data_IF_203527955841
#
_entry.id   IF_203527955841
#
_cell.length_a   1.000
_cell.length_b   1.000
_cell.length_c   1.000
_cell.angle_alpha   90.00
_cell.angle_beta   90.00
_cell.angle_gamma   90.00
#
_symmetry.space_group_name_H-M   'P 1'
#
loop_
_entity.id
_entity.type
_entity.pdbx_description
1 polymer ?
#
# COMPACT_ATOMS: atom_id res chain seq x y z
N UNK A 1 18.82 33.81 90.62
CA UNK A 1 17.79 34.85 90.88
C UNK A 1 16.55 35.14 89.76
N UNK A 2 15.75 35.52 90.59
CA UNK A 2 13.92 36.05 90.17
C UNK A 2 13.11 34.98 89.21
N UNK A 3 12.52 35.43 89.85
CA UNK A 3 10.62 35.08 88.94
C UNK A 3 10.30 35.98 88.07
N UNK A 4 9.60 35.08 86.87
CA UNK A 4 8.23 35.44 86.33
C UNK A 4 7.73 34.97 85.22
N UNK A 5 6.84 33.69 85.56
CA UNK A 5 5.41 33.96 85.24
C UNK A 5 5.00 35.31 84.15
N UNK A 6 4.05 34.25 82.70
CA UNK A 6 2.52 35.00 82.66
C UNK A 6 2.70 33.87 81.89
N UNK A 7 1.54 32.59 81.18
CA UNK A 7 0.22 32.71 81.38
C UNK A 7 -0.30 33.19 80.29
N UNK A 8 -0.87 31.59 79.62
CA UNK A 8 -2.16 32.20 78.44
C UNK A 8 -2.25 31.48 77.10
N UNK A 9 -2.44 29.53 77.45
CA UNK A 9 -3.56 29.33 76.90
C UNK A 9 -3.64 29.21 74.92
N UNK A 10 -3.58 28.28 74.46
CA UNK A 10 -4.67 27.43 73.75
C UNK A 10 -4.69 27.25 71.97
N UNK A 11 -4.14 26.64 71.32
CA UNK A 11 -4.60 26.45 69.74
C UNK A 11 -4.07 25.33 69.16
N UNK A 12 -4.16 23.79 69.91
CA UNK A 12 -4.18 22.52 68.73
C UNK A 12 -4.37 22.51 67.51
N UNK A 13 -3.51 22.22 66.91
CA UNK A 13 -3.75 21.77 65.42
C UNK A 13 -2.90 20.67 65.16
N UNK A 14 -3.16 19.87 64.40
CA UNK A 14 -2.47 18.56 64.34
C UNK A 14 -2.02 18.37 63.36
N UNK A 15 -0.70 18.42 63.29
CA UNK A 15 -0.02 18.41 62.12
C UNK A 15 0.67 16.74 62.20
N UNK A 16 0.33 15.87 61.28
CA UNK A 16 0.57 14.58 61.12
C UNK A 16 1.64 14.29 60.26
N UNK A 17 2.92 13.81 60.31
CA UNK A 17 3.83 13.33 59.62
C UNK A 17 4.04 13.23 58.15
N UNK A 18 4.39 13.68 57.49
CA UNK A 18 4.71 12.88 56.08
C UNK A 18 6.28 12.70 56.12
N UNK A 19 6.25 10.80 56.10
CA UNK A 19 7.44 10.10 55.86
C UNK A 19 7.68 10.13 54.49
N UNK A 20 8.73 10.32 53.90
CA UNK A 20 9.47 10.32 52.14
C UNK A 20 9.38 8.54 52.18
N UNK A 21 8.58 8.10 50.81
CA UNK A 21 8.90 6.54 50.00
C UNK A 21 8.92 7.87 48.45
N UNK A 22 9.98 6.84 48.00
CA UNK A 22 10.18 7.49 46.57
C UNK A 22 9.60 6.25 45.75
N UNK A 23 8.49 6.91 44.96
CA UNK A 23 7.59 6.03 44.12
C UNK A 23 8.42 6.62 42.52
N UNK A 24 8.83 5.85 41.95
CA UNK A 24 9.45 6.39 40.20
C UNK A 24 7.51 6.23 39.80
N UNK A 25 7.60 7.11 38.67
CA UNK A 25 6.60 7.57 38.30
C UNK A 25 6.16 6.14 37.03
N UNK A 26 5.58 5.45 36.93
CA UNK A 26 5.12 4.34 35.93
C UNK A 26 4.74 5.18 34.49
N UNK A 27 5.25 5.09 33.30
CA UNK A 27 4.57 6.14 32.50
C UNK A 27 3.34 5.57 32.07
N UNK A 28 2.58 6.68 31.51
CA UNK A 28 0.85 6.61 31.58
C UNK A 28 0.40 5.23 30.42
N UNK A 29 0.20 4.24 30.75
CA UNK A 29 -0.36 2.83 29.86
C UNK A 29 -1.61 3.56 29.49
N UNK A 30 -1.64 4.28 28.50
CA UNK A 30 -3.22 4.70 27.63
C UNK A 30 -2.69 5.52 26.56
N UNK A 31 -2.88 5.51 25.27
CA UNK A 31 -2.86 6.54 24.17
C UNK A 31 -3.99 7.42 24.31
N UNK A 32 -3.89 8.64 24.17
CA UNK A 32 -5.16 9.48 24.28
C UNK A 32 -5.68 9.45 23.36
N UNK A 33 -7.54 8.76 23.27
CA UNK A 33 -8.47 8.71 23.00
C UNK A 33 -8.37 10.54 22.47
N UNK A 34 -8.51 10.44 20.71
CA UNK A 34 -8.90 11.94 20.61
C UNK A 34 -10.27 12.50 20.89
N UNK A 35 -10.32 13.31 21.89
CA UNK A 35 -11.41 14.24 22.61
C UNK A 35 -11.75 15.17 21.11
N UNK A 36 -12.97 15.15 20.30
CA UNK A 36 -13.55 16.20 19.36
C UNK A 36 -12.99 17.62 19.66
N UNK A 37 -12.15 17.79 19.09
CA UNK A 37 -12.18 19.18 18.69
C UNK A 37 -12.96 20.03 18.42
N UNK A 38 -12.87 21.20 18.70
CA UNK A 38 -13.72 22.10 17.98
C UNK A 38 -14.09 22.45 16.30
N UNK A 39 -15.12 22.57 16.05
CA UNK A 39 -15.31 22.43 14.12
C UNK A 39 -13.81 22.84 13.68
N UNK A 40 -12.96 21.85 13.55
CA UNK A 40 -11.76 21.85 12.77
C UNK A 40 -12.08 22.24 11.35
N UNK A 41 -11.51 23.02 10.61
CA UNK A 41 -11.02 23.56 9.00
C UNK A 41 -11.49 22.02 8.06
N UNK A 42 -12.47 21.96 7.51
CA UNK A 42 -12.55 21.29 6.91
C UNK A 42 -11.80 20.93 5.27
N UNK A 43 -11.33 19.63 4.83
CA UNK A 43 -11.27 19.29 3.92
C UNK A 43 -12.09 18.30 2.97
N UNK A 44 -12.70 18.59 1.93
CA UNK A 44 -13.49 17.20 1.11
C UNK A 44 -12.40 16.44 0.68
N UNK A 45 -12.62 15.16 0.85
CA UNK A 45 -12.66 14.04 0.16
C UNK A 45 -13.12 13.38 -0.58
N UNK A 46 -12.97 13.17 -2.08
CA UNK A 46 -13.81 12.65 -3.31
C UNK A 46 -13.71 11.43 -3.39
N UNK A 47 -14.02 10.62 -3.79
CA UNK A 47 -13.78 8.91 -4.17
C UNK A 47 -14.02 9.15 -5.82
N UNK A 48 -12.72 8.63 -6.70
CA UNK A 48 -12.94 8.79 -7.92
C UNK A 48 -12.90 6.80 -8.80
N UNK A 49 -13.06 6.13 -8.11
CA UNK A 49 -13.37 4.69 -8.16
C UNK A 49 -11.94 4.02 -8.66
N UNK A 50 -10.80 4.95 -8.45
CA UNK A 50 -9.29 4.54 -9.00
C UNK A 50 -8.81 5.55 -9.59
N UNK A 51 -7.76 5.48 -9.72
CA UNK A 51 -7.00 7.27 -9.90
C UNK A 51 -7.00 7.42 -11.15
N UNK A 52 -7.29 6.62 -12.40
CA UNK A 52 -7.36 6.93 -13.53
C UNK A 52 -8.17 8.42 -14.18
N UNK A 53 -9.04 8.96 -13.56
CA UNK A 53 -10.00 9.64 -14.09
C UNK A 53 -9.10 11.54 -13.03
N UNK A 54 -7.95 10.93 -12.03
CA UNK A 54 -7.62 11.97 -11.04
C UNK A 54 -7.03 13.19 -12.08
N UNK A 55 -5.70 12.67 -13.02
CA UNK A 55 -5.31 13.60 -13.86
C UNK A 55 -6.60 15.05 -14.19
N UNK A 56 -7.23 14.58 -15.32
CA UNK A 56 -8.07 15.40 -15.67
C UNK A 56 -9.04 15.96 -14.34
N UNK A 57 -9.35 15.67 -13.75
CA UNK A 57 -10.12 16.26 -12.59
C UNK A 57 -9.36 17.33 -12.08
N UNK A 58 -8.28 16.88 -11.83
CA UNK A 58 -7.29 18.17 -11.36
C UNK A 58 -6.97 19.44 -12.59
N UNK A 59 -6.47 18.63 -13.83
CA UNK A 59 -6.77 19.87 -14.81
C UNK A 59 -7.63 20.49 -15.57
N UNK A 60 -9.13 20.14 -14.86
CA UNK A 60 -9.98 21.36 -15.16
C UNK A 60 -10.44 21.67 -13.95
N UNK A 61 -9.72 22.01 -13.13
CA UNK A 61 -9.84 22.78 -11.47
C UNK A 61 -11.24 21.73 -10.74
N UNK A 62 -11.87 20.65 -10.89
CA UNK A 62 -12.99 20.19 -10.34
C UNK A 62 -12.30 19.76 -8.84
N UNK A 63 -10.74 19.81 -8.58
CA UNK A 63 -10.15 19.26 -7.52
C UNK A 63 -8.85 19.94 -7.59
N UNK A 64 -9.24 20.62 -6.04
CA UNK A 64 -7.82 21.45 -5.51
C UNK A 64 -6.18 20.31 -5.48
N UNK A 65 -6.68 18.99 -5.42
CA UNK A 65 -6.03 18.42 -5.52
C UNK A 65 -6.08 16.85 -5.33
N UNK A 66 -5.01 15.72 -5.32
CA UNK A 66 -5.66 14.52 -5.08
C UNK A 66 -4.37 13.51 -4.33
N UNK A 67 -4.80 12.53 -3.72
CA UNK A 67 -3.44 11.24 -3.18
C UNK A 67 -3.69 10.11 -4.33
N UNK A 68 -2.83 9.37 -4.98
CA UNK A 68 -2.91 8.57 -5.69
C UNK A 68 -1.55 7.41 -5.43
N UNK A 69 -1.65 6.25 -6.04
CA UNK A 69 -0.21 5.73 -6.37
C UNK A 69 0.86 5.95 -7.54
N UNK A 70 1.47 5.67 -7.58
CA UNK A 70 2.93 5.99 -9.41
C UNK A 70 1.67 5.05 -10.26
N UNK A 71 2.03 5.49 -11.56
CA UNK A 71 2.27 6.14 -12.38
C UNK A 71 1.88 7.89 -11.90
N UNK A 72 0.96 7.86 -11.35
CA UNK A 72 -0.46 8.96 -11.60
C UNK A 72 0.26 9.81 -10.54
N UNK A 73 1.15 10.07 -9.79
CA UNK A 73 1.90 10.77 -8.65
C UNK A 73 2.72 12.06 -9.76
N UNK A 74 3.30 11.57 -10.72
CA UNK A 74 4.24 12.09 -11.92
C UNK A 74 4.12 12.75 -12.97
N UNK A 75 1.94 12.35 -13.30
CA UNK A 75 1.38 12.42 -14.45
C UNK A 75 1.64 14.34 -14.23
N UNK A 76 1.09 14.98 -13.64
CA UNK A 76 0.54 16.27 -13.49
C UNK A 76 1.82 16.94 -13.59
N UNK A 77 3.43 17.11 -12.58
CA UNK A 77 4.25 17.69 -13.16
C UNK A 77 4.63 17.60 -14.55
N UNK A 78 4.49 16.27 -15.04
CA UNK A 78 5.11 16.43 -16.07
C UNK A 78 4.03 17.00 -17.07
N UNK A 79 3.01 17.20 -17.13
CA UNK A 79 1.79 17.50 -17.86
C UNK A 79 1.66 19.07 -17.48
N UNK A 80 2.32 19.98 -16.35
CA UNK A 80 2.44 21.17 -16.20
C UNK A 80 0.52 21.22 -15.77
N UNK A 81 0.08 20.46 -15.06
CA UNK A 81 -1.34 20.88 -14.46
C UNK A 81 -0.97 21.07 -12.69
N UNK A 82 0.19 20.48 -12.41
CA UNK A 82 0.18 20.09 -10.86
C UNK A 82 1.40 19.96 -10.44
N UNK A 83 1.64 20.09 -8.78
CA UNK A 83 2.88 19.51 -8.74
C UNK A 83 2.83 18.51 -7.07
N UNK A 84 4.01 17.59 -7.42
CA UNK A 84 4.07 17.04 -5.76
C UNK A 84 4.12 17.64 -4.60
N UNK A 85 3.35 17.64 -3.57
CA UNK A 85 3.26 18.47 -2.48
C UNK A 85 3.99 17.47 -1.52
N UNK A 86 3.83 16.14 -1.47
CA UNK A 86 4.95 15.46 -0.79
C UNK A 86 4.42 13.29 -0.85
N UNK A 87 5.59 13.12 -0.83
CA UNK A 87 5.31 11.46 -1.09
C UNK A 87 5.15 10.92 0.20
N UNK A 88 4.35 9.72 0.14
CA UNK A 88 3.78 8.69 1.12
C UNK A 88 4.56 8.92 2.15
N UNK A 89 5.65 8.39 2.57
CA UNK A 89 6.65 8.19 3.13
C UNK A 89 6.72 9.48 4.16
N UNK A 90 6.96 10.69 3.41
CA UNK A 90 7.14 11.68 4.19
C UNK A 90 6.20 12.60 5.07
N UNK A 91 4.49 12.22 4.85
CA UNK A 91 3.32 12.03 5.02
C UNK A 91 3.35 12.17 6.61
N UNK A 92 2.70 13.37 7.36
CA UNK A 92 2.46 13.26 8.89
C UNK A 92 1.73 12.28 9.77
N UNK A 93 1.35 11.95 10.34
CA UNK A 93 2.49 12.12 11.53
C UNK A 93 3.92 12.00 11.17
N UNK A 94 4.87 12.54 11.53
CA UNK A 94 6.47 12.47 11.06
C UNK A 94 6.53 11.22 11.47
N UNK A 95 7.40 10.07 10.07
CA UNK A 95 7.70 9.23 10.69
C UNK A 95 6.69 7.51 10.36
N UNK A 96 5.43 7.83 10.30
CA UNK A 96 4.23 7.11 10.06
C UNK A 96 4.20 5.88 9.17
N UNK A 97 4.25 7.00 8.02
CA UNK A 97 4.12 6.53 6.88
C UNK A 97 5.43 6.14 6.43
N UNK A 98 6.74 6.16 6.75
CA UNK A 98 8.03 5.76 6.43
C UNK A 98 7.93 4.59 5.36
N UNK A 99 8.30 4.05 4.78
CA UNK A 99 8.25 2.69 4.73
C UNK A 99 6.59 1.03 4.75
N UNK A 100 5.68 2.03 4.58
CA UNK A 100 4.48 2.06 4.69
C UNK A 100 4.27 0.38 3.60
N UNK A 101 3.73 -0.56 3.74
CA UNK A 101 3.46 -1.79 2.62
C UNK A 101 2.46 -0.95 2.01
N UNK A 102 2.01 -1.72 0.44
CA UNK A 102 1.22 -1.23 -0.44
C UNK A 102 0.82 -2.75 -0.88
N UNK A 103 1.30 -2.77 -2.34
CA UNK A 103 0.71 -4.19 -2.74
C UNK A 103 1.63 -5.79 -2.50
N UNK A 104 0.73 -6.59 -2.85
CA UNK A 104 1.00 -7.81 -1.93
C UNK A 104 1.17 -8.98 -3.06
N UNK A 105 1.30 -10.04 -3.07
CA UNK A 105 1.36 -11.43 -3.80
C UNK A 105 0.34 -12.45 -2.87
N UNK A 106 -0.50 -12.22 -3.60
CA UNK A 106 -0.87 -13.72 -2.61
C UNK A 106 -1.87 -15.28 -3.59
N UNK A 107 -2.24 -15.88 -2.57
CA UNK A 107 -2.42 -17.33 -3.67
C UNK A 107 -3.54 -16.97 -2.38
N UNK A 108 -4.84 -18.48 -3.39
CA UNK A 108 -5.78 -18.92 -2.55
C UNK A 108 -5.39 -20.35 -1.66
N UNK A 109 -5.91 -20.44 -0.40
CA UNK A 109 -5.53 -21.45 0.37
C UNK A 109 -5.81 -22.71 -0.39
N UNK A 110 -6.83 -22.78 -1.63
CA UNK A 110 -6.53 -24.60 -2.17
C UNK A 110 -5.55 -24.79 -2.87
N UNK A 111 -4.84 -23.20 -3.65
CA UNK A 111 -3.58 -23.25 -4.50
C UNK A 111 -2.25 -23.71 -3.59
N UNK A 112 -2.42 -23.25 -2.40
CA UNK A 112 -1.03 -23.36 -1.23
C UNK A 112 -1.17 -25.05 -0.76
N UNK A 113 -2.83 -25.86 -0.42
CA UNK A 113 -2.30 -26.85 -0.15
C UNK A 113 -2.64 -27.77 -1.19
N UNK A 114 -2.87 -27.46 -2.46
CA UNK A 114 -3.09 -28.26 -3.25
C UNK A 114 -2.04 -28.54 -4.20
N UNK A 115 -1.21 -27.40 -4.35
CA UNK A 115 0.19 -27.73 -5.33
C UNK A 115 1.17 -26.66 -4.55
N UNK A 116 1.70 -26.88 -3.49
CA UNK A 116 2.40 -25.87 -2.75
C UNK A 116 4.07 -25.83 -3.72
N UNK A 117 3.96 -26.50 -4.49
CA UNK A 117 5.46 -26.22 -5.34
C UNK A 117 5.59 -25.66 -6.62
N UNK A 118 3.91 -25.27 -7.12
CA UNK A 118 3.61 -24.42 -8.23
C UNK A 118 3.88 -22.96 -7.23
N UNK A 119 2.93 -22.89 -6.23
CA UNK A 119 3.23 -21.86 -5.75
C UNK A 119 4.42 -21.17 -5.13
N UNK A 120 5.09 -22.11 -5.07
CA UNK A 120 6.96 -21.89 -4.42
C UNK A 120 7.58 -21.34 -5.41
N UNK A 121 7.34 -21.90 -6.68
CA UNK A 121 7.85 -21.51 -8.12
C UNK A 121 7.39 -20.28 -8.49
N UNK A 122 6.14 -19.99 -8.15
CA UNK A 122 5.34 -18.87 -8.62
C UNK A 122 5.97 -17.43 -7.73
N UNK A 123 6.48 -17.56 -6.22
CA UNK A 123 6.55 -16.61 -5.58
C UNK A 123 7.86 -16.49 -6.08
N UNK A 124 8.85 -17.81 -6.46
CA UNK A 124 10.27 -16.96 -6.53
C UNK A 124 10.45 -16.20 -7.99
N UNK A 125 9.85 -16.80 -8.73
CA UNK A 125 9.56 -15.75 -9.92
C UNK A 125 9.45 -14.73 -9.86
N UNK A 126 8.73 -14.01 -9.04
CA UNK A 126 8.25 -13.10 -8.35
C UNK A 126 9.51 -12.10 -7.63
N UNK A 127 10.33 -12.99 -6.34
CA UNK A 127 11.18 -12.93 -6.43
C UNK A 127 12.65 -12.22 -6.98
N UNK A 128 12.91 -13.09 -7.88
CA UNK A 128 13.93 -13.39 -9.08
C UNK A 128 13.50 -11.23 -10.13
N UNK A 129 12.13 -11.64 -10.43
CA UNK A 129 12.25 -10.21 -11.34
C UNK A 129 12.09 -8.69 -10.47
N UNK A 130 11.87 -9.20 -9.09
CA UNK A 130 12.04 -7.64 -7.71
C UNK A 130 13.70 -7.82 -8.10
N UNK A 131 14.71 -9.00 -7.72
CA UNK A 131 15.99 -8.67 -8.33
C UNK A 131 16.57 -7.42 -9.25
N UNK A 132 15.61 -7.88 -10.34
CA UNK A 132 15.94 -7.61 -11.96
C UNK A 132 15.30 -5.78 -11.51
N UNK A 133 14.14 -5.59 -11.14
CA UNK A 133 13.73 -4.14 -10.96
C UNK A 133 14.56 -3.56 -10.70
N UNK A 134 15.78 -3.81 -9.48
CA UNK A 134 16.29 -3.51 -8.47
C UNK A 134 17.92 -2.82 -9.02
N UNK A 135 18.34 -4.08 -10.09
CA UNK A 135 19.33 -3.99 -10.54
C UNK A 135 19.42 -3.36 -12.19
N UNK A 136 18.00 -3.18 -12.82
CA UNK A 136 17.87 -3.01 -14.42
C UNK A 136 16.43 -1.72 -13.99
N UNK A 137 16.30 -0.55 -13.38
CA UNK A 137 15.26 0.28 -13.38
C UNK A 137 15.27 0.70 -14.26
N UNK A 138 15.76 1.37 -15.15
CA UNK A 138 16.16 2.31 -16.17
C UNK A 138 14.89 1.30 -17.12
N UNK A 139 15.56 -0.34 -17.85
CA UNK A 139 14.77 -1.13 -18.93
C UNK A 139 13.49 -1.08 -18.22
N UNK A 140 13.47 -1.54 -16.68
CA UNK A 140 11.84 -1.93 -16.12
C UNK A 140 11.20 -1.09 -16.04
N UNK A 141 11.36 -0.01 -16.46
CA UNK A 141 10.21 1.62 -16.67
C UNK A 141 9.95 1.53 -18.43
N UNK A 142 10.88 0.81 -19.04
CA UNK A 142 10.72 0.99 -20.47
C UNK A 142 9.10 -0.48 -20.84
N UNK A 143 9.94 -1.71 -19.95
CA UNK A 143 8.85 -2.78 -19.81
C UNK A 143 7.52 -2.34 -19.53
N UNK A 144 7.44 -1.82 -18.33
CA UNK A 144 6.40 -1.14 -18.24
C UNK A 144 5.63 -0.10 -18.45
N UNK A 145 6.37 0.79 -19.28
CA UNK A 145 5.72 1.45 -20.26
C UNK A 145 5.10 0.62 -21.49
N UNK A 146 5.54 -0.24 -21.65
CA UNK A 146 5.32 -1.07 -22.97
C UNK A 146 4.05 -1.87 -22.71
N UNK A 147 4.27 -2.58 -21.43
CA UNK A 147 3.16 -3.48 -20.79
C UNK A 147 1.37 -2.36 -20.55
N UNK A 148 2.14 -1.14 -19.89
CA UNK A 148 0.94 -0.49 -19.97
C UNK A 148 0.47 0.58 -20.76
N UNK A 149 0.94 0.91 -22.09
CA UNK A 149 0.81 1.97 -22.51
C UNK A 149 1.52 1.60 -24.14
N UNK A 150 1.86 0.64 -24.49
CA UNK A 150 2.42 0.56 -25.65
C UNK A 150 3.70 0.94 -25.82
N UNK A 151 4.37 1.58 -24.94
CA UNK A 151 5.49 2.42 -25.16
C UNK A 151 5.00 4.20 -25.59
N UNK A 152 3.67 4.34 -25.90
CA UNK A 152 2.75 5.21 -26.37
C UNK A 152 2.62 6.31 -25.09
N UNK A 153 2.16 7.28 -25.09
CA UNK A 153 1.24 9.01 -24.19
C UNK A 153 0.77 7.72 -23.35
N UNK A 154 0.54 8.05 -22.10
CA UNK A 154 -0.39 8.25 -20.59
C UNK A 154 -1.08 9.25 -21.76
N UNK A 155 -2.88 9.11 -21.49
CA UNK A 155 -3.44 9.93 -22.17
C UNK A 155 -4.79 9.97 -20.99
N UNK A 156 -5.06 11.13 -20.48
CA UNK A 156 -6.39 11.62 -19.78
C UNK A 156 -7.33 12.77 -19.89
N UNK A 157 -8.17 12.45 -20.91
CA UNK A 157 -8.78 13.88 -21.88
C UNK A 157 -7.62 14.37 -22.53
N UNK A 158 -7.71 15.83 -22.27
CA UNK A 158 -6.52 16.21 -23.50
C UNK A 158 -4.93 16.36 -22.98
N UNK A 159 -4.90 15.45 -21.86
CA UNK A 159 -3.44 15.78 -20.82
C UNK A 159 -2.89 14.41 -21.91
N UNK A 160 -1.78 14.37 -22.37
CA UNK A 160 -0.52 13.58 -22.87
C UNK A 160 0.43 13.16 -22.69
N UNK A 161 1.18 12.56 -21.87
CA UNK A 161 2.63 12.91 -21.45
C UNK A 161 3.34 11.51 -21.66
N UNK A 162 4.31 11.10 -21.96
CA UNK A 162 5.51 10.09 -22.51
C UNK A 162 4.88 9.28 -21.50
N UNK A 163 4.84 7.67 -21.82
CA UNK A 163 4.83 6.89 -20.27
C UNK A 163 6.17 6.48 -19.73
N UNK A 164 6.61 6.66 -20.57
CA UNK A 164 8.62 5.98 -19.95
C UNK A 164 9.04 7.10 -19.43
N UNK A 165 9.11 8.23 -19.57
CA UNK A 165 9.52 9.46 -19.04
C UNK A 165 8.54 9.22 -17.38
N UNK A 166 7.62 9.15 -17.54
CA UNK A 166 6.59 9.31 -16.32
C UNK A 166 7.15 8.12 -15.45
N UNK A 167 7.47 7.00 -15.80
CA UNK A 167 7.75 5.71 -15.38
C UNK A 167 9.08 5.88 -14.83
N UNK A 168 9.89 6.49 -15.57
CA UNK A 168 11.37 6.61 -14.76
C UNK A 168 11.59 7.94 -13.91
N UNK A 169 10.76 8.73 -13.89
CA UNK A 169 10.35 9.42 -12.65
C UNK A 169 9.86 8.86 -11.87
N UNK A 170 8.72 7.37 -11.63
CA UNK A 170 8.22 7.00 -10.69
C UNK A 170 8.79 6.10 -9.88
N UNK A 171 9.65 4.96 -10.78
CA UNK A 171 10.14 3.80 -10.07
C UNK A 171 10.93 4.56 -8.85
N UNK A 172 11.91 5.30 -9.07
CA UNK A 172 12.81 5.97 -7.56
C UNK A 172 11.75 6.16 -6.80
N UNK A 173 10.92 5.99 -6.56
CA UNK A 173 9.82 6.63 -5.13
C UNK A 173 9.22 5.62 -5.18
N UNK A 174 9.37 4.22 -5.59
CA UNK A 174 8.47 3.18 -5.84
C UNK A 174 9.35 1.72 -4.99
N UNK A 175 9.90 1.40 -3.51
CA UNK A 175 10.23 0.69 -3.32
C UNK A 175 10.28 -1.37 -3.37
N UNK A 176 10.32 -1.48 -4.14
CA UNK A 176 10.37 -3.03 -4.56
C UNK A 176 10.96 -4.05 -3.54
N UNK A 177 10.09 -4.42 -3.11
CA UNK A 177 10.75 -5.21 -2.08
C UNK A 177 9.51 -6.92 -1.68
N UNK A 178 10.38 -8.10 -1.44
CA UNK A 178 9.27 -8.99 -1.38
C UNK A 178 9.08 -9.65 0.44
N UNK A 179 10.54 -9.23 1.45
CA UNK A 179 10.54 -10.02 2.15
C UNK A 179 9.58 -9.80 3.52
N UNK A 180 8.50 -10.79 3.97
CA UNK A 180 7.40 -10.87 4.97
C UNK A 180 7.77 -10.50 6.22
N UNK A 181 9.39 -9.60 6.32
CA UNK A 181 9.16 -9.35 7.72
C UNK A 181 7.99 -9.65 9.12
N UNK A 182 8.14 -9.95 10.41
CA UNK A 182 7.65 -9.54 11.37
C UNK A 182 7.34 -7.82 11.18
N UNK A 183 8.05 -6.97 11.24
CA UNK A 183 7.82 -5.35 11.05
C UNK A 183 6.70 -4.85 10.23
N UNK A 184 6.95 -6.01 9.00
CA UNK A 184 5.89 -5.92 7.81
C UNK A 184 4.83 -6.34 8.28
N UNK A 185 4.53 -7.66 8.71
CA UNK A 185 3.00 -8.11 9.10
C UNK A 185 2.55 -7.00 9.95
N UNK A 186 3.19 -6.38 11.00
CA UNK A 186 3.03 -5.39 12.20
C UNK A 186 2.24 -4.17 11.52
N UNK A 187 2.81 -3.74 10.43
CA UNK A 187 2.54 -2.53 9.55
C UNK A 187 1.15 -2.75 8.81
N UNK A 188 0.99 -4.44 8.32
CA UNK A 188 -0.44 -4.53 8.18
C UNK A 188 -1.88 -4.47 8.68
N UNK A 189 -1.24 -4.94 10.12
CA UNK A 189 -2.34 -5.11 11.22
C UNK A 189 -2.55 -3.51 11.53
N UNK A 190 -1.45 -2.26 11.68
CA UNK A 190 -2.57 -0.92 11.52
C UNK A 190 -3.17 -0.68 10.01
N UNK A 191 -2.97 -1.12 9.41
CA UNK A 191 -4.47 -1.55 8.24
C UNK A 191 -5.71 -2.12 8.37
N UNK A 192 -5.23 -2.61 9.13
CA UNK A 192 -6.28 -3.47 9.92
C UNK A 192 -7.55 -2.42 11.05
N UNK A 193 -6.92 -2.22 11.23
CA UNK A 193 -7.16 -1.14 12.37
C UNK A 193 -7.75 0.08 11.76
N UNK A 194 -7.21 0.72 10.96
CA UNK A 194 -7.65 1.77 10.23
C UNK A 194 -8.94 1.10 9.51
N UNK A 195 -8.99 0.14 8.90
CA UNK A 195 -10.40 -0.41 8.46
C UNK A 195 -11.43 -0.08 9.35
N UNK A 196 -11.07 -1.04 10.44
CA UNK A 196 -12.12 -1.14 12.01
C UNK A 196 -12.58 0.12 12.20
N UNK A 197 -11.86 1.43 12.33
CA UNK A 197 -12.55 2.37 12.42
C UNK A 197 -13.11 2.59 11.33
N UNK A 198 -12.96 2.62 10.04
CA UNK A 198 -13.66 3.37 8.90
C UNK A 198 -14.97 2.18 8.92
N UNK A 199 -15.25 1.23 9.35
CA UNK A 199 -16.14 0.39 9.53
C UNK A 199 -16.16 -0.39 8.20
N UNK A 200 -14.51 -0.52 7.77
CA UNK A 200 -15.08 -1.51 6.02
C UNK A 200 -14.87 -2.64 6.77
N UNK A 201 -14.25 -3.08 7.83
CA UNK A 201 -14.48 -4.72 8.26
C UNK A 201 -15.53 -4.75 8.99
N UNK A 202 -16.20 -6.06 9.00
CA UNK A 202 -17.34 -6.24 8.80
C UNK A 202 -17.54 -7.42 9.32
N UNK A 203 -16.65 -8.87 9.22
CA UNK A 203 -16.37 -9.89 9.18
C UNK A 203 -15.42 -10.45 10.51
N UNK A 204 -15.00 -11.58 10.20
CA UNK A 204 -13.85 -12.34 10.75
C UNK A 204 -12.62 -11.57 11.23
N UNK A 205 -12.53 -9.99 10.56
CA UNK A 205 -11.54 -9.26 11.33
C UNK A 205 -11.99 -8.29 12.02
N UNK A 206 -13.34 -8.14 12.42
CA UNK A 206 -14.00 -6.77 12.91
C UNK A 206 -13.22 -6.59 13.79
N UNK A 207 -13.43 -7.85 15.19
CA UNK A 207 -13.05 -7.96 16.87
C UNK A 207 -12.33 -8.24 16.73
N UNK A 208 -11.17 -9.21 16.08
CA UNK A 208 -10.07 -9.60 15.89
C UNK A 208 -8.78 -9.61 16.99
N UNK A 209 -8.06 -10.29 17.92
CA UNK A 209 -7.22 -10.10 18.28
C UNK A 209 -5.97 -9.72 17.22
N UNK A 210 -4.60 -9.31 17.48
CA UNK A 210 -4.01 -8.70 16.33
C UNK A 210 -3.44 -10.42 15.58
N UNK A 211 -2.79 -11.28 16.66
CA UNK A 211 -2.49 -12.49 16.62
C UNK A 211 -3.42 -13.24 16.02
N UNK A 212 -4.45 -13.47 16.29
CA UNK A 212 -5.33 -14.34 15.07
C UNK A 212 -5.62 -13.83 13.78
N UNK A 213 -5.93 -12.23 13.61
CA UNK A 213 -5.83 -11.42 12.31
C UNK A 213 -4.27 -11.68 11.52
N UNK A 214 -3.32 -11.64 11.76
CA UNK A 214 -1.81 -12.33 11.34
C UNK A 214 -2.50 -13.51 10.85
N UNK A 215 -2.55 -14.39 11.35
CA UNK A 215 -2.88 -15.85 11.42
C UNK A 215 -3.92 -16.16 10.52
N UNK A 216 -4.50 -15.25 9.87
CA UNK A 216 -5.79 -15.41 9.44
C UNK A 216 -5.34 -14.67 8.05
N UNK A 217 -4.48 -13.78 8.25
CA UNK A 217 -4.23 -13.15 6.83
C UNK A 217 -2.59 -13.85 5.95
N UNK A 218 -1.62 -14.15 6.76
CA UNK A 218 -0.79 -14.44 6.53
C UNK A 218 -0.50 -15.98 5.78
N UNK A 219 0.15 -15.96 5.39
CA UNK A 219 0.89 -17.55 4.91
C UNK A 219 2.58 -17.69 4.22
N UNK A 220 3.33 -17.09 5.26
CA UNK A 220 4.91 -16.77 4.56
C UNK A 220 5.27 -18.07 4.16
N UNK A 221 5.07 -19.21 4.46
CA UNK A 221 5.68 -20.29 4.01
C UNK A 221 6.40 -20.68 2.35
N UNK A 222 5.69 -20.50 1.52
CA UNK A 222 5.50 -20.22 0.25
C UNK A 222 7.05 -19.18 -0.14
N UNK A 223 7.03 -18.41 0.57
CA UNK A 223 8.15 -17.08 0.23
C UNK A 223 9.90 -18.02 1.24
N UNK A 224 9.14 -18.62 2.51
CA UNK A 224 10.64 -19.35 2.81
C UNK A 224 10.95 -20.88 1.88
N UNK A 225 10.17 -21.01 1.29
CA UNK A 225 10.61 -21.73 0.35
C UNK A 225 11.05 -21.47 -0.75
N UNK A 226 10.66 -20.38 -1.48
CA UNK A 226 11.32 -19.69 -2.57
C UNK A 226 12.29 -19.40 -2.71
N UNK A 227 12.60 -18.39 -1.67
CA UNK A 227 14.06 -17.80 -1.21
C UNK A 227 15.07 -18.83 -0.87
N UNK A 228 14.77 -20.31 -0.13
CA UNK A 228 15.85 -20.72 0.07
C UNK A 228 16.12 -21.56 -1.57
N UNK A 229 14.83 -21.46 -2.52
CA UNK A 229 15.68 -22.82 -3.87
C UNK A 229 16.29 -20.95 -4.31
N UNK A 230 15.88 -20.17 -4.68
CA UNK A 230 16.53 -19.15 -5.05
C UNK A 230 18.09 -19.19 -4.66
N UNK A 231 18.25 -18.84 -3.16
CA UNK A 231 19.86 -18.62 -2.71
C UNK A 231 20.34 -19.65 -2.62
N UNK A 232 19.95 -21.01 -3.29
CA UNK A 232 21.08 -22.55 -3.42
C UNK A 232 20.84 -22.42 -5.30
N UNK A 233 20.47 -21.59 -5.95
CA UNK A 233 20.13 -21.53 -7.51
C UNK A 233 20.13 -22.19 -8.11
N UNK A 234 19.08 -23.04 -7.71
CA UNK A 234 18.32 -24.28 -8.00
C UNK A 234 16.70 -23.74 -7.79
N UNK A 235 16.01 -24.06 -8.54
CA UNK A 235 14.30 -24.02 -8.72
C UNK A 235 14.18 -25.62 -8.37
N UNK A 236 13.13 -25.92 -7.74
CA UNK A 236 12.57 -27.27 -7.88
C UNK A 236 11.48 -27.19 -9.10
N UNK A 237 11.04 -28.21 -10.09
CA UNK A 237 10.40 -28.18 -11.09
C UNK A 237 8.90 -29.00 -10.16
N UNK A 238 8.02 -27.78 -9.92
CA UNK A 238 6.47 -28.83 -10.06
C UNK A 238 5.66 -29.84 -10.63
N UNK A 239 5.47 -30.61 -10.05
CA UNK A 239 3.92 -31.47 -11.13
C UNK A 239 3.74 -30.46 -11.89
N UNK A 240 3.46 -30.54 -12.91
CA UNK A 240 2.47 -30.41 -13.73
C UNK A 240 1.10 -30.13 -13.59
N UNK A 241 0.07 -28.67 -13.72
CA UNK A 241 -1.15 -28.87 -13.22
C UNK A 241 -2.17 -28.79 -14.53
N UNK A 242 -3.36 -29.62 -14.50
CA UNK A 242 -4.31 -29.38 -15.87
C UNK A 242 -4.83 -28.11 -15.47
N UNK A 243 -4.84 -27.88 -16.79
CA UNK A 243 -5.96 -26.21 -16.68
C UNK A 243 -4.99 -25.16 -16.48
N UNK A 244 -5.56 -24.46 -16.47
CA UNK A 244 -5.36 -22.32 -16.61
C UNK A 244 -4.81 -22.14 -15.32
N UNK A 245 -3.96 -21.67 -14.89
CA UNK A 245 -3.62 -20.73 -13.25
C UNK A 245 -4.12 -19.32 -13.82
N UNK A 246 -4.80 -18.87 -13.37
CA UNK A 246 -5.13 -17.42 -13.20
C UNK A 246 -4.24 -16.76 -12.47
N UNK A 247 -4.05 -15.75 -12.74
CA UNK A 247 -2.87 -14.49 -12.75
C UNK A 247 -3.61 -13.09 -12.46
N UNK A 248 -4.07 -12.37 -11.50
CA UNK A 248 -4.74 -10.98 -11.53
C UNK A 248 -3.44 -10.31 -11.27
N UNK A 249 -3.85 -9.28 -12.09
CA UNK A 249 -2.77 -7.96 -11.62
C UNK A 249 -3.80 -6.53 -11.66
N UNK A 250 -3.21 -5.24 -11.69
CA UNK A 250 -3.53 -3.87 -11.34
C UNK A 250 -2.70 -3.59 -12.96
N UNK A 251 -3.34 -2.80 -13.50
CA UNK A 251 -2.32 -1.74 -14.89
C UNK A 251 -2.03 -0.33 -13.46
N UNK A 252 -0.90 -0.91 -13.28
CA UNK A 252 0.08 -0.38 -12.38
C UNK A 252 1.80 -0.68 -12.11
N UNK A 253 2.63 0.43 -12.33
CA UNK A 253 3.83 0.08 -12.19
C UNK A 253 4.21 -0.18 -10.83
N UNK A 254 3.46 -0.80 -10.07
CA UNK A 254 3.57 -1.64 -8.72
C UNK A 254 3.79 -3.03 -8.65
N UNK A 255 3.13 -3.14 -10.13
CA UNK A 255 2.96 -4.87 -10.20
C UNK A 255 4.43 -4.99 -11.10
N UNK A 256 5.12 -4.13 -11.62
CA UNK A 256 6.24 -4.46 -12.32
C UNK A 256 7.00 -5.96 -12.45
N UNK A 257 7.10 -6.65 -11.36
CA UNK A 257 7.79 -7.81 -11.25
C UNK A 257 7.13 -8.86 -11.92
N UNK A 258 5.68 -8.68 -12.07
CA UNK A 258 5.09 -9.85 -13.45
C UNK A 258 5.52 -9.15 -14.72
N UNK A 259 5.67 -7.95 -14.64
CA UNK A 259 5.76 -7.80 -16.46
C UNK A 259 6.91 -7.79 -16.90
N UNK A 260 7.64 -7.69 -16.03
CA UNK A 260 9.38 -8.27 -16.07
C UNK A 260 9.62 -9.20 -15.81
N UNK A 261 9.30 -10.16 -15.43
CA UNK A 261 9.07 -12.33 -14.90
C UNK A 261 8.62 -12.47 -16.71
N UNK A 262 7.86 -11.70 -17.31
CA UNK A 262 7.08 -12.41 -18.39
C UNK A 262 7.52 -11.83 -19.67
N UNK A 263 8.39 -10.48 -19.60
CA UNK A 263 8.90 -9.64 -21.24
C UNK A 263 10.45 -10.16 -21.02
N UNK A 264 10.96 -10.59 -19.88
CA UNK A 264 12.68 -10.90 -19.77
C UNK A 264 12.63 -12.22 -19.41
N UNK A 265 11.23 -13.53 -19.87
CA UNK A 265 11.61 -14.50 -19.99
C UNK A 265 12.65 -15.21 -20.71
N UNK A 266 13.20 -15.08 -21.39
CA UNK A 266 14.91 -15.71 -21.79
C UNK A 266 15.73 -15.53 -20.56
N UNK A 267 15.62 -14.25 -19.82
CA UNK A 267 17.04 -13.60 -18.84
C UNK A 267 16.77 -14.91 -17.70
N UNK A 268 15.48 -15.31 -17.13
CA UNK A 268 15.32 -16.02 -15.90
C UNK A 268 15.26 -17.45 -16.64
N UNK A 269 14.72 -17.84 -17.45
CA UNK A 269 15.05 -18.95 -17.78
C UNK A 269 16.69 -19.43 -17.89
N UNK A 270 17.37 -18.40 -18.93
CA UNK A 270 18.50 -18.82 -19.05
C UNK A 270 19.91 -18.54 -17.84
N UNK A 271 19.16 -17.71 -16.73
CA UNK A 271 20.13 -17.66 -15.79
C UNK A 271 19.76 -18.68 -14.17
N UNK A 272 18.15 -18.92 -14.45
CA UNK A 272 17.37 -19.32 -13.10
C UNK A 272 17.06 -20.68 -13.26
N UNK A 273 16.85 -21.06 -14.63
CA UNK A 273 15.82 -22.49 -14.98
C UNK A 273 14.70 -22.50 -14.92
N UNK A 274 14.13 -21.02 -14.72
CA UNK A 274 12.63 -20.63 -14.53
C UNK A 274 12.62 -19.55 -15.15
N UNK A 275 10.94 -19.40 -15.73
CA UNK A 275 10.49 -18.70 -17.03
C UNK A 275 8.71 -18.21 -17.11
N UNK A 276 8.25 -17.32 -17.40
CA UNK A 276 7.03 -16.86 -17.56
C UNK A 276 6.58 -16.45 -18.90
N UNK A 277 7.10 -17.65 -19.59
CA UNK A 277 7.39 -17.47 -21.26
C UNK A 277 5.77 -16.93 -21.95
N UNK A 278 5.47 -15.51 -22.17
CA UNK A 278 4.44 -15.31 -23.18
C UNK A 278 4.61 -16.33 -24.45
N UNK A 279 2.61 -16.23 -24.53
CA UNK A 279 2.36 -17.24 -25.61
C UNK A 279 2.59 -16.88 -27.25
N UNK A 280 2.25 -14.92 -26.71
CA UNK A 280 2.38 -14.21 -27.73
C UNK A 280 3.62 -13.10 -27.43
N UNK A 281 4.84 -13.27 -27.57
CA UNK A 281 6.44 -12.33 -27.23
C UNK A 281 5.99 -11.37 -27.75
N UNK A 282 5.38 -11.37 -29.20
CA UNK A 282 5.45 -9.89 -29.64
C UNK A 282 4.16 -8.44 -29.47
N UNK A 283 2.83 -9.35 -28.32
CA UNK A 283 1.80 -8.57 -27.94
C UNK A 283 3.03 -7.67 -26.90
N UNK A 284 2.42 -6.04 -26.32
CA UNK A 284 3.03 -5.58 -25.60
C UNK A 284 2.39 -6.10 -24.11
N UNK A 285 1.12 -6.79 -24.16
CA UNK A 285 0.51 -7.04 -22.86
C UNK A 285 -0.15 -8.76 -23.55
N UNK A 286 0.99 -9.37 -23.09
CA UNK A 286 0.29 -10.73 -23.14
C UNK A 286 -0.78 -11.08 -22.48
N UNK A 287 -2.05 -12.05 -22.49
CA UNK A 287 -2.96 -12.70 -22.23
C UNK A 287 -2.73 -13.92 -21.38
N UNK A 288 -1.55 -14.72 -21.95
CA UNK A 288 -1.31 -15.96 -21.61
C UNK A 288 0.15 -16.35 -21.82
N UNK A 289 0.57 -17.03 -20.34
CA UNK A 289 1.78 -17.42 -21.14
C UNK A 289 1.99 -18.70 -19.94
N UNK A 290 3.13 -19.60 -20.55
CA UNK A 290 3.48 -20.71 -19.88
C UNK A 290 4.69 -20.77 -18.53
N UNK A 291 4.03 -20.90 -17.20
CA UNK A 291 5.27 -21.44 -16.37
C UNK A 291 5.63 -22.59 -16.82
N UNK A 292 7.26 -22.62 -16.97
CA UNK A 292 8.41 -23.31 -17.34
C UNK A 292 9.71 -23.12 -16.34
N UNK A 293 9.99 -24.49 -15.78
CA UNK A 293 11.11 -25.13 -14.93
C UNK A 293 12.04 -25.84 -15.23
N UNK A 294 12.87 -25.92 -14.99
CA UNK A 294 13.89 -26.45 -15.79
C UNK A 294 13.80 -27.44 -17.34
N UNK A 295 13.11 -26.71 -18.20
CA UNK A 295 12.61 -26.80 -19.34
C UNK A 295 11.39 -27.62 -19.63
N UNK A 296 10.41 -27.40 -18.75
CA UNK A 296 9.35 -28.44 -18.52
C UNK A 296 8.16 -27.16 -18.06
N UNK A 297 6.93 -28.08 -19.02
CA UNK A 297 6.35 -26.96 -18.59
C UNK A 297 5.44 -26.96 -17.94
N UNK A 298 5.37 -26.15 -16.39
CA UNK A 298 4.50 -26.81 -15.37
C UNK A 298 2.88 -26.17 -15.27
N UNK A 299 3.06 -25.00 -15.99
CA UNK A 299 1.64 -24.58 -15.76
C UNK A 299 1.28 -23.24 -17.63
N UNK A 300 -0.08 -23.38 -17.71
CA UNK A 300 -0.54 -22.47 -18.63
C UNK A 300 -0.93 -21.38 -17.57
N UNK A 301 -0.49 -20.12 -17.50
CA UNK A 301 -0.99 -18.97 -16.88
C UNK A 301 -2.06 -18.04 -18.19
N UNK A 302 -2.81 -18.04 -16.96
CA UNK A 302 -3.78 -16.73 -17.70
C UNK A 302 -4.23 -15.64 -16.80
N UNK A 303 -3.51 -14.66 -17.28
CA UNK A 303 -2.88 -13.27 -17.08
C UNK A 303 -4.51 -12.43 -17.28
N UNK A 304 -4.84 -11.89 -15.83
CA UNK A 304 -6.03 -11.38 -15.88
C UNK A 304 -5.82 -9.96 -15.39
N UNK A 305 -5.97 -8.41 -16.01
CA UNK A 305 -6.32 -7.22 -15.19
C UNK A 305 -7.25 -7.54 -14.80
N UNK A 306 -7.54 -6.37 -13.38
CA UNK A 306 -8.55 -6.09 -12.86
C UNK A 306 -8.27 -4.71 -12.52
N UNK A 307 -9.54 -3.56 -12.73
CA UNK A 307 -9.80 -2.68 -12.65
C UNK A 307 -9.66 -1.64 -11.33
N UNK A 308 -9.59 -2.59 -10.29
CA UNK A 308 -9.24 -2.15 -8.98
C UNK A 308 -9.01 -3.87 -8.06
N UNK A 309 -8.34 -3.78 -6.88
CA UNK A 309 -8.25 -4.63 -5.55
C UNK A 309 -9.59 -5.70 -5.42
N UNK A 310 -10.59 -4.96 -5.49
CA UNK A 310 -11.61 -5.74 -4.84
C UNK A 310 -11.83 -6.88 -6.18
N UNK A 311 -12.28 -6.18 -7.35
CA UNK A 311 -12.60 -7.03 -8.82
C UNK A 311 -11.51 -8.69 -8.66
N UNK A 312 -10.25 -8.30 -8.28
CA UNK A 312 -8.97 -9.39 -8.31
C UNK A 312 -9.79 -10.81 -7.02
N UNK A 313 -10.22 -9.87 -5.71
CA UNK A 313 -10.38 -10.32 -4.98
C UNK A 313 -12.00 -11.26 -5.01
N UNK A 314 -12.75 -10.49 -5.95
CA UNK A 314 -13.94 -11.19 -6.18
C UNK A 314 -13.41 -12.39 -7.48
N UNK A 315 -12.67 -12.48 -8.43
CA UNK A 315 -12.01 -13.14 -9.20
C UNK A 315 -11.68 -14.28 -8.23
N UNK A 316 -10.95 -14.17 -7.16
CA UNK A 316 -9.85 -15.52 -6.67
C UNK A 316 -11.18 -15.85 -5.22
N UNK A 317 -12.39 -14.92 -5.38
CA UNK A 317 -13.71 -15.73 -4.40
C UNK A 317 -14.26 -16.64 -5.27
N UNK A 318 -14.53 -16.80 -6.89
CA UNK A 318 -14.95 -17.89 -7.80
C UNK A 318 -13.70 -18.61 -7.95
N UNK A 319 -12.69 -18.50 -7.60
CA UNK A 319 -11.57 -19.36 -7.96
C UNK A 319 -11.45 -19.62 -9.22
N UNK A 320 -11.54 -18.25 -10.36
CA UNK A 320 -11.04 -17.56 -11.18
C UNK A 320 -9.87 -17.46 -11.56
N UNK A 321 -9.35 -16.64 -10.77
CA UNK A 321 -7.92 -16.58 -10.45
C UNK A 321 -7.14 -17.44 -8.94
N UNK A 322 -6.32 -18.08 -9.06
CA UNK A 322 -5.33 -18.52 -7.69
C UNK A 322 -4.00 -18.12 -7.44
N UNK A 323 -3.66 -16.71 -8.29
CA UNK A 323 -2.53 -15.94 -7.71
C UNK A 323 -3.19 -14.32 -7.90
N UNK A 324 -2.82 -13.41 -7.08
CA UNK A 324 -2.59 -12.13 -7.35
C UNK A 324 -1.73 -11.17 -6.63
N UNK A 325 -1.32 -10.31 -7.88
CA UNK A 325 -0.84 -8.93 -7.08
C UNK A 325 -1.88 -8.26 -6.56
N UNK A 326 -1.99 -7.55 -5.92
CA UNK A 326 -3.04 -6.58 -5.21
C UNK A 326 -2.49 -5.46 -3.94
N UNK A 327 -3.17 -4.59 -4.17
CA UNK A 327 -3.24 -4.06 -2.43
C UNK A 327 -3.62 -5.04 -0.97
N UNK A 328 -3.04 -4.21 -0.27
CA UNK A 328 -3.07 -4.80 1.34
C UNK A 328 -4.39 -4.69 1.33
N UNK A 329 -5.49 -3.34 1.79
CA UNK A 329 -6.66 -3.27 2.10
C UNK A 329 -7.71 -4.38 1.22
N UNK A 330 -7.51 -4.66 0.05
CA UNK A 330 -8.55 -5.15 -0.82
C UNK A 330 -8.39 -6.73 -0.31
N UNK A 331 -6.90 -7.23 -0.41
CA UNK A 331 -6.71 -8.47 0.28
C UNK A 331 -7.11 -8.95 1.70
N UNK A 332 -6.93 -7.56 2.41
CA UNK A 332 -7.64 -7.74 4.01
C UNK A 332 -8.93 -7.83 4.33
N UNK A 333 -9.42 -6.98 3.30
CA UNK A 333 -11.34 -6.72 3.70
C UNK A 333 -11.66 -7.91 2.75
N UNK A 334 -11.28 -8.78 1.98
CA UNK A 334 -11.13 -9.92 1.29
C UNK A 334 -11.26 -11.25 2.31
N UNK A 335 -10.46 -11.45 3.12
CA UNK A 335 -10.22 -12.30 4.26
C UNK A 335 -11.07 -12.21 5.23
N UNK A 336 -11.79 -10.70 5.45
CA UNK A 336 -12.50 -10.58 6.39
C UNK A 336 -13.99 -10.86 5.74
N UNK A 337 -14.19 -11.02 4.63
CA UNK A 337 -15.49 -11.42 4.41
C UNK A 337 -15.32 -13.04 3.93
N UNK A 338 -14.37 -14.00 4.75
CA UNK A 338 -14.06 -15.01 4.36
C UNK A 338 -13.77 -15.62 2.62
N UNK A 339 -13.24 -14.98 2.21
CA UNK A 339 -12.61 -15.15 0.79
C UNK A 339 -11.17 -16.23 1.25
N UNK A 340 -11.23 -18.00 0.85
CA UNK A 340 -9.65 -18.46 1.19
C UNK A 340 -8.85 -17.90 0.96
N UNK A 341 -7.70 -16.66 0.72
CA UNK A 341 -7.03 -15.70 0.24
C UNK A 341 -6.20 -15.97 1.43
N UNK A 342 -4.69 -16.03 1.60
CA UNK A 342 -3.26 -15.91 2.31
C UNK A 342 -2.52 -14.66 1.21
N UNK A 343 -1.74 -13.75 1.99
CA UNK A 343 -1.06 -12.93 1.38
C UNK A 343 0.69 -13.67 1.74
N UNK A 344 1.30 -13.84 0.82
CA UNK A 344 2.52 -14.97 0.86
C UNK A 344 3.71 -13.81 1.35
N UNK A 345 3.70 -12.66 0.60
CA UNK A 345 4.89 -11.52 0.31
C UNK A 345 4.49 -10.54 0.38
N UNK A 346 5.06 -9.35 0.31
CA UNK A 346 5.30 -7.92 -0.22
C UNK A 346 5.88 -7.52 -1.30
N UNK A 347 5.52 -6.90 -2.39
CA UNK A 347 5.75 -6.87 -4.06
C UNK A 347 6.08 -5.21 -3.89
N UNK A 348 5.48 -4.08 -3.11
CA UNK A 348 6.29 -2.80 -2.79
C UNK A 348 5.75 -2.36 -1.66
N UNK A 349 6.72 -1.63 -1.19
CA UNK A 349 6.36 0.01 -0.28
C UNK A 349 6.05 0.96 -1.13
N UNK A 350 5.59 2.14 -0.26
CA UNK A 350 5.88 3.54 -0.79
C UNK A 350 5.09 3.61 -1.91
N UNK A 351 5.34 4.59 -3.09
CA UNK A 351 4.94 4.52 -4.13
C UNK A 351 3.46 5.43 -4.42
N UNK A 352 3.19 6.14 -3.71
CA UNK A 352 2.12 6.99 -3.26
C UNK A 352 2.55 8.30 -3.07
N UNK A 353 1.64 9.78 -3.19
CA UNK A 353 1.66 11.14 -2.73
C UNK A 353 0.80 11.82 -3.23
N UNK A 354 1.03 13.01 -2.60
CA UNK A 354 -0.21 13.91 -2.57
C UNK A 354 0.33 14.88 -3.44
N UNK A 355 -0.75 15.14 -4.43
CA UNK A 355 -0.36 16.05 -5.56
C UNK A 355 -1.48 17.39 -5.45
N UNK A 356 -1.08 18.58 -6.04
CA UNK A 356 -2.11 19.45 -5.76
C UNK A 356 -2.05 20.32 -7.25
N UNK A 357 -3.03 21.30 -7.66
CA UNK A 357 -2.78 21.88 -8.50
C UNK A 357 -1.59 23.10 -8.93
N UNK A 358 -1.43 23.13 -10.03
CA UNK A 358 -0.22 23.53 -10.30
C UNK A 358 -0.08 25.36 -9.29
N UNK A 359 -1.00 26.04 -9.55
CA UNK A 359 -1.04 27.57 -8.95
C UNK A 359 -1.59 27.35 -7.25
N UNK A 360 -1.41 25.87 -6.81
CA UNK A 360 -1.71 26.01 -5.27
C UNK A 360 -0.49 26.88 -4.61
N UNK A 361 -0.96 27.48 -3.66
CA UNK A 361 0.20 28.27 -2.35
C UNK A 361 0.95 27.21 -1.70
N UNK A 362 0.34 25.86 -1.94
CA UNK A 362 1.54 25.17 -0.86
C UNK A 362 2.34 24.37 -1.47
N UNK A 363 3.74 24.33 -0.60
CA UNK A 363 4.92 23.65 -1.41
C UNK A 363 5.52 22.95 -0.33
N UNK A 364 4.88 22.55 0.73
CA UNK A 364 5.17 21.68 1.82
C UNK A 364 3.57 21.28 2.40
N UNK A 365 3.52 20.30 3.28
CA UNK A 365 2.13 19.84 4.28
C UNK A 365 2.03 21.25 5.12
N UNK A 366 2.70 22.22 5.80
CA UNK A 366 2.29 22.79 6.70
C UNK A 366 1.35 23.99 5.82
N UNK A 367 1.86 24.42 4.78
CA UNK A 367 1.42 25.71 4.15
C UNK A 367 0.53 25.13 3.15
N UNK A 368 0.30 23.61 2.68
CA UNK A 368 -1.61 22.85 2.54
C UNK A 368 -2.09 23.02 4.18
N UNK A 369 -1.53 22.72 5.19
CA UNK A 369 -2.29 23.17 5.81
C UNK A 369 -3.21 24.45 6.04
N UNK A 370 -2.36 25.34 6.46
CA UNK A 370 -2.51 26.87 6.17
C UNK A 370 -3.52 27.34 4.99
N UNK A 371 -3.30 26.48 3.62
CA UNK A 371 -4.08 26.82 2.62
C UNK A 371 -5.26 26.36 3.14
N UNK A 372 -5.85 25.04 3.61
CA UNK A 372 -6.32 24.34 3.82
C UNK A 372 -7.50 24.90 4.93
N UNK A 373 -7.11 25.96 5.88
CA UNK A 373 -8.07 26.49 6.77
C UNK A 373 -8.40 27.47 6.08
N UNK A 374 -7.12 28.46 5.56
CA UNK A 374 -8.28 29.54 4.97
C UNK A 374 -9.30 29.21 4.41
N UNK A 375 -9.29 28.42 3.39
CA UNK A 375 -9.92 27.84 2.33
C UNK A 375 -11.49 27.46 3.09
N UNK A 376 -11.35 26.58 3.94
CA UNK A 376 -12.18 26.41 4.83
C UNK A 376 -13.23 27.48 5.32
N UNK A 377 -12.38 28.16 6.05
CA UNK A 377 -12.96 29.49 6.62
C UNK A 377 -13.54 30.57 5.65
N UNK A 378 -13.26 30.22 4.60
CA UNK A 378 -14.08 31.48 3.27
C UNK A 378 -15.34 30.30 2.90
N UNK A 379 -15.49 29.28 3.22
CA UNK A 379 -17.20 28.38 2.87
C UNK A 379 -16.73 27.94 1.81
N UNK A 380 -15.07 27.50 1.54
CA UNK A 380 -14.68 26.90 -0.32
C UNK A 380 -13.66 25.87 0.28
N UNK A 381 -14.01 24.68 1.28
CA UNK A 381 -12.90 23.73 1.54
C UNK A 381 -12.18 22.93 0.16
N UNK A 382 -11.05 23.11 0.51
CA UNK A 382 -10.24 21.80 -0.44
C UNK A 382 -10.62 20.71 -0.74
N UNK A 383 -10.99 20.54 -1.67
CA UNK A 383 -11.70 19.09 -2.63
C UNK A 383 -10.19 18.29 -3.04
N UNK A 384 -9.69 17.10 -2.40
CA UNK A 384 -8.80 16.45 -2.44
C UNK A 384 -9.16 14.89 -2.84
N UNK A 385 -9.01 14.53 -4.74
CA UNK A 385 -9.04 13.06 -4.39
C UNK A 385 -8.96 11.65 -4.32
N UNK A 386 -9.34 10.73 -3.80
CA UNK A 386 -8.88 9.59 -3.40
C UNK A 386 -9.08 8.71 -4.17
N UNK A 387 -8.82 7.25 -4.43
CA UNK A 387 -8.86 5.98 -5.13
C UNK A 387 -10.17 5.88 -4.38
N UNK A 388 -10.62 5.29 -3.27
CA UNK A 388 -11.84 4.95 -2.89
C UNK A 388 -11.22 4.82 -1.58
N UNK A 389 -13.05 4.75 -0.83
CA UNK A 389 -13.15 4.75 0.56
C UNK A 389 -11.80 3.33 1.58
N UNK A 390 -11.21 3.66 2.50
CA UNK A 390 -10.27 2.74 2.97
C UNK A 390 -9.70 1.88 2.15
N UNK A 391 -8.72 3.08 1.27
CA UNK A 391 -8.15 2.28 0.32
C UNK A 391 -6.52 3.21 1.20
N UNK A 392 -5.23 2.55 0.36
CA UNK A 392 -3.94 2.89 1.54
C UNK A 392 -3.58 4.58 1.27
N UNK A 393 -4.66 5.17 0.35
CA UNK A 393 -4.43 6.43 0.02
C UNK A 393 -5.39 7.37 0.83
N UNK A 394 -6.59 6.79 0.97
CA UNK A 394 -7.63 6.80 1.82
C UNK A 394 -7.47 7.21 3.46
N UNK A 395 -6.83 6.07 4.05
CA UNK A 395 -5.93 6.01 5.11
C UNK A 395 -5.13 6.80 5.35
N UNK A 396 -4.29 6.79 4.81
CA UNK A 396 -3.22 7.92 4.75
C UNK A 396 -3.53 9.37 4.94
N UNK A 397 -4.54 10.03 3.77
CA UNK A 397 -4.71 11.44 3.71
C UNK A 397 -5.71 11.63 4.89
N UNK A 398 -6.86 10.92 5.45
CA UNK A 398 -7.04 10.72 6.89
C UNK A 398 -6.67 11.20 8.20
N UNK A 399 -5.76 10.39 8.38
CA UNK A 399 -4.83 10.42 9.33
C UNK A 399 -3.86 11.60 9.06
N UNK A 400 -3.07 12.70 8.31
CA UNK A 400 -2.40 12.72 7.98
C UNK A 400 -3.18 14.66 8.14
N UNK A 401 -4.02 14.50 7.87
CA UNK A 401 -5.54 15.39 7.84
C UNK A 401 -5.62 15.62 9.22
N UNK A 402 -6.17 14.32 10.35
CA UNK A 402 -6.71 14.72 11.25
C UNK A 402 -5.56 14.93 12.00
N UNK A 403 -3.93 14.40 12.16
CA UNK A 403 -3.07 14.57 12.85
C UNK A 403 -2.62 16.41 12.91
N UNK A 404 -3.28 16.95 11.49
CA UNK A 404 -2.41 18.15 11.59
C UNK A 404 -3.94 19.13 11.91
N UNK A 405 -4.75 18.84 12.57
CA UNK A 405 -5.95 19.14 13.63
C UNK A 405 -7.12 19.80 12.08
N UNK A 406 -7.46 19.16 10.66
CA UNK A 406 -7.77 19.10 10.15
C UNK A 406 -9.28 18.34 10.38
N UNK A 407 -10.34 18.14 9.76
CA UNK A 407 -11.45 17.30 9.74
C UNK A 407 -11.60 17.07 8.75
N UNK A 408 -12.41 15.59 8.02
CA UNK A 408 -12.63 15.20 6.74
C UNK A 408 -14.03 14.73 6.70
N UNK A 409 -14.44 15.51 5.58
CA UNK A 409 -15.96 15.55 5.07
C UNK A 409 -16.09 14.63 3.63
N UNK A 410 -16.65 13.29 3.61
CA UNK A 410 -16.50 12.74 2.07
C UNK A 410 -17.65 13.70 1.25
N UNK A 411 -17.43 13.72 0.04
CA UNK A 411 -17.87 14.49 -0.54
C UNK A 411 -18.21 14.07 -2.05
#
# INVERSE_FOLDING_TARGET
MKMSHACATIGVLLCAALIAGCITPTPPTGTPTPTVSPAGAQVIVTYTKGTGPMPTLLGTDQIDGYIAWQPFVEVPPMAGIGKVLVYSGDMPPEGKWKDHPCCVFTATEKAIAEHPDLVNAMTASMILATRYLEEHPDESAEIVAEWLAGKGNFTYGDISVSSVDVLKRAFPTVKFENEPTEQWMDSNIEFVHALRELQVLTGSLKDSPDADSKALLFDTTPYDAAQSMVDKGMIATPTPVEGAVGVGYLMSDHHAALFVAIKKWEYFNDTYGIALKPRDPAASRPDTADLMVNGEKVAELKLISGDAGPQLMQLMATDNIQFALVGNPPAISAADKGTPVKIIMAINFEGSGVVVTEDSPATDWNSFVAWAKERSAAGKPLKIAAPGKGSIQDVMIRYSLEASGLSVKEG
#
